data_IF_849435856594
#
_entry.id   IF_849435856594
#
_cell.length_a   1.000
_cell.length_b   1.000
_cell.length_c   1.000
_cell.angle_alpha   90.00
_cell.angle_beta   90.00
_cell.angle_gamma   90.00
#
_symmetry.space_group_name_H-M   'P 1'
#
loop_
_entity.id
_entity.type
_entity.pdbx_description
1 polymer ?
#
# COMPACT_ATOMS: atom_id res chain seq x y z
N UNK A 1 -7.05 -2.72 -9.45
CA UNK A 1 -6.63 -2.06 -8.05
C UNK A 1 -4.96 -2.09 -8.42
N UNK A 2 -4.30 -2.90 -9.14
CA UNK A 2 -3.25 -3.43 -8.56
C UNK A 2 -2.51 -2.19 -9.65
N UNK A 3 -2.61 -1.81 -10.52
CA UNK A 3 -2.46 -0.64 -11.97
C UNK A 3 -2.13 0.67 -11.06
N UNK A 4 -3.32 0.71 -9.91
CA UNK A 4 -3.15 1.95 -9.43
C UNK A 4 -2.07 2.60 -8.64
N UNK A 5 -1.07 1.41 -8.17
CA UNK A 5 0.10 1.25 -6.91
C UNK A 5 1.40 1.89 -7.72
N UNK A 6 1.46 1.95 -9.36
CA UNK A 6 1.95 2.36 -10.22
C UNK A 6 2.01 3.30 -10.83
N UNK A 7 0.34 3.44 -11.48
CA UNK A 7 0.36 4.57 -12.07
C UNK A 7 -0.23 6.34 -11.05
N UNK A 8 -0.92 5.73 -10.37
CA UNK A 8 -1.57 6.79 -9.40
C UNK A 8 -0.92 6.44 -8.12
N UNK A 9 -0.17 6.49 -7.47
CA UNK A 9 0.04 5.99 -6.33
C UNK A 9 -0.18 7.01 -5.26
N UNK A 10 -0.76 6.41 -3.84
CA UNK A 10 -1.12 6.93 -2.84
C UNK A 10 -0.95 6.00 -1.25
N UNK A 11 -0.81 7.02 -0.40
CA UNK A 11 -0.25 6.11 1.01
C UNK A 11 -1.86 5.36 1.17
N UNK A 12 -3.01 6.31 0.98
CA UNK A 12 -4.06 5.89 1.52
C UNK A 12 -5.01 6.24 0.58
N UNK A 13 -5.48 5.01 0.04
CA UNK A 13 -7.01 5.28 -0.96
C UNK A 13 -8.17 5.62 -0.59
N UNK A 14 -8.86 6.39 -0.39
CA UNK A 14 -10.09 6.29 -0.70
C UNK A 14 -11.01 6.74 -1.82
N UNK A 15 -10.38 7.32 -2.97
CA UNK A 15 -11.04 7.22 -4.16
C UNK A 15 -11.07 6.16 -4.95
N UNK A 16 -11.59 5.93 -6.48
CA UNK A 16 -11.19 5.26 -7.67
C UNK A 16 -11.90 5.67 -8.43
N UNK A 17 -11.14 6.14 -9.87
CA UNK A 17 -11.42 6.76 -11.01
C UNK A 17 -11.42 5.78 -12.16
N UNK A 18 -11.03 4.58 -11.92
CA UNK A 18 -11.17 3.37 -12.78
C UNK A 18 -12.30 2.29 -12.42
N UNK A 19 -13.16 1.90 -13.21
CA UNK A 19 -14.08 1.00 -12.77
C UNK A 19 -14.47 -0.29 -13.75
N UNK A 20 -14.30 -1.46 -13.15
CA UNK A 20 -14.42 -2.39 -13.76
C UNK A 20 -15.45 -3.47 -13.79
N UNK A 21 -15.93 -4.23 -14.59
CA UNK A 21 -17.30 -5.40 -14.58
C UNK A 21 -16.74 -5.48 -13.20
N UNK A 22 -17.39 -6.58 -12.25
CA UNK A 22 -17.17 -7.19 -11.02
C UNK A 22 -17.79 -8.87 -11.61
N UNK A 23 -16.48 -9.66 -11.53
CA UNK A 23 -16.80 -10.71 -11.50
C UNK A 23 -17.03 -12.08 -10.51
N UNK A 24 -17.77 -13.08 -11.01
CA UNK A 24 -17.96 -13.89 -10.02
C UNK A 24 -16.90 -14.28 -8.64
N UNK A 25 -16.80 -14.20 -7.41
CA UNK A 25 -15.54 -14.37 -6.95
C UNK A 25 -14.53 -13.18 -6.28
N UNK A 26 -15.11 -12.11 -7.13
CA UNK A 26 -14.54 -10.70 -6.87
C UNK A 26 -14.20 -10.57 -5.28
N UNK A 27 -12.85 -9.93 -5.18
CA UNK A 27 -12.44 -9.53 -3.18
C UNK A 27 -12.98 -7.89 -3.60
N UNK A 28 -13.96 -7.73 -2.29
CA UNK A 28 -13.64 -6.08 -2.32
C UNK A 28 -13.20 -5.74 -1.39
N UNK A 29 -13.24 -4.53 -0.98
CA UNK A 29 -12.27 -3.81 0.07
C UNK A 29 -13.37 -3.37 1.53
N UNK A 30 -13.42 -3.97 2.37
CA UNK A 30 -13.93 -3.75 3.91
C UNK A 30 -13.38 -2.20 4.67
N UNK A 31 -12.30 -1.95 4.26
CA UNK A 31 -11.47 -0.20 4.71
C UNK A 31 -10.61 -1.16 5.73
N UNK A 32 -9.64 -0.63 5.58
CA UNK A 32 -8.32 -0.80 7.00
C UNK A 32 -7.24 -1.86 6.20
N UNK A 33 -7.42 -2.40 4.81
CA UNK A 33 -6.33 -2.92 4.16
C UNK A 33 -5.32 -2.46 4.02
N UNK A 34 -4.40 -2.90 4.02
CA UNK A 34 -2.97 -2.84 3.41
C UNK A 34 -2.75 -3.41 2.19
N UNK A 35 -2.44 -3.01 0.93
CA UNK A 35 -2.46 -3.94 -0.38
C UNK A 35 -0.70 -3.43 -0.96
N UNK A 36 -0.45 -4.61 -1.25
CA UNK A 36 1.48 -4.88 -1.95
C UNK A 36 1.13 -5.75 -3.09
N UNK A 37 1.45 -5.02 -4.55
CA UNK A 37 1.55 -5.60 -5.98
C UNK A 37 1.82 -6.81 -5.64
N UNK A 38 1.59 -7.90 -6.21
CA UNK A 38 2.20 -9.63 -6.01
C UNK A 38 3.50 -9.96 -7.24
N UNK A 39 3.27 -8.91 -8.14
CA UNK A 39 4.43 -8.77 -9.03
C UNK A 39 4.63 -7.56 -9.82
N UNK A 40 6.06 -7.56 -10.48
CA UNK A 40 6.29 -5.94 -10.84
C UNK A 40 8.02 -5.94 -11.39
N UNK A 41 8.18 -5.21 -12.10
CA UNK A 41 9.34 -5.15 -12.70
C UNK A 41 10.72 -5.02 -12.19
N UNK A 42 11.09 -4.90 -11.25
CA UNK A 42 12.09 -4.54 -10.44
C UNK A 42 11.69 -4.64 -9.22
N UNK A 43 12.59 -5.29 -7.62
CA UNK A 43 12.61 -5.71 -7.14
C UNK A 43 11.93 -4.34 -6.20
N UNK A 44 12.76 -2.61 -6.30
CA UNK A 44 12.51 -1.43 -5.82
C UNK A 44 11.11 -1.64 -6.15
N UNK A 45 10.28 -1.58 -7.01
CA UNK A 45 9.14 -0.96 -7.89
C UNK A 45 8.14 -1.44 -6.92
N UNK A 46 8.20 -3.60 -6.58
CA UNK A 46 7.63 -4.02 -6.73
C UNK A 46 7.17 -3.83 -4.63
N UNK A 47 8.39 -3.77 -3.98
CA UNK A 47 8.08 -3.14 -2.79
C UNK A 47 7.24 -1.81 -2.43
N UNK A 48 6.53 -2.17 -2.32
CA UNK A 48 5.29 -0.80 -2.10
C UNK A 48 3.73 -1.19 -1.32
N UNK A 49 3.45 -0.57 -0.85
CA UNK A 49 2.33 -0.55 -0.25
C UNK A 49 1.08 0.72 0.02
N UNK A 50 -0.04 0.33 -0.20
CA UNK A 50 -1.05 2.01 0.42
C UNK A 50 -2.19 1.02 0.89
N UNK A 51 -2.81 1.77 1.72
CA UNK A 51 -3.91 1.25 2.55
C UNK A 51 -5.43 1.97 1.84
N UNK A 52 -5.90 1.13 1.77
CA UNK A 52 -7.77 1.40 1.60
C UNK A 52 -8.18 1.22 2.45
N UNK A 53 -8.48 2.63 2.64
CA UNK A 53 -9.63 3.20 4.06
C UNK A 53 -11.38 3.55 3.85
N UNK A 54 -11.80 3.15 2.32
CA UNK A 54 -13.04 2.52 2.10
C UNK A 54 -13.57 1.17 1.90
N UNK A 55 -14.67 0.96 1.96
CA UNK A 55 -15.29 -0.65 1.73
C UNK A 55 -16.00 -0.33 0.45
N UNK A 56 -16.18 -1.44 -0.14
CA UNK A 56 -16.44 -1.50 -1.53
C UNK A 56 -15.96 -1.49 -2.42
N UNK A 57 -14.40 -1.56 -2.66
CA UNK A 57 -13.68 -1.02 -3.51
C UNK A 57 -13.11 -2.56 -4.10
N UNK A 58 -13.62 -3.19 -5.22
CA UNK A 58 -12.75 -4.12 -5.92
C UNK A 58 -11.20 -4.05 -5.94
N UNK A 59 -11.15 -5.08 -5.33
CA UNK A 59 -9.33 -5.60 -4.92
C UNK A 59 -8.67 -5.41 -6.14
N UNK A 60 -9.31 -6.46 -6.76
CA UNK A 60 -8.62 -7.77 -8.14
C UNK A 60 -7.81 -8.72 -8.02
N UNK A 61 -7.36 -9.47 -8.87
CA UNK A 61 -5.85 -10.65 -8.84
C UNK A 61 -4.79 -9.41 -8.65
N UNK A 62 -3.62 -10.20 -8.25
CA UNK A 62 -2.07 -9.49 -8.16
C UNK A 62 -1.95 -8.83 -7.00
N UNK A 63 -2.63 -8.73 -6.54
CA UNK A 63 -2.28 -8.05 -5.22
C UNK A 63 -2.25 -8.89 -3.59
N UNK A 64 -1.42 -8.85 -3.01
CA UNK A 64 -1.52 -9.23 -1.58
C UNK A 64 -1.89 -8.10 -0.75
N UNK A 65 -3.04 -8.68 0.56
CA UNK A 65 -3.88 -7.91 0.74
C UNK A 65 -3.81 -8.40 2.27
N UNK A 66 -2.90 -7.34 3.00
CA UNK A 66 -2.67 -7.86 4.65
C UNK A 66 -4.25 -6.99 5.60
N UNK A 67 -4.42 -7.47 6.43
CA UNK A 67 -5.72 -6.37 7.44
C UNK A 67 -4.60 -6.77 8.60
N UNK A 68 -4.39 -5.44 9.08
CA UNK A 68 -3.38 -5.39 10.26
C UNK A 68 -4.32 -5.02 11.27
N UNK A 69 -3.62 -6.05 12.49
CA UNK A 69 -4.58 -6.09 13.89
C UNK A 69 -4.50 -4.38 14.09
N UNK A 70 -5.41 -4.41 15.47
CA UNK A 70 -6.02 -3.54 16.40
C UNK A 70 -4.60 -2.89 16.57
N UNK A 71 -3.84 -3.03 16.77
CA UNK A 71 -2.22 -1.70 17.37
C UNK A 71 -1.76 -1.60 16.41
N UNK A 72 -1.98 -1.57 14.89
CA UNK A 72 -1.23 -0.77 14.17
C UNK A 72 -2.42 -0.40 13.17
N UNK A 73 -1.75 1.28 12.92
CA UNK A 73 -2.31 1.88 11.74
C UNK A 73 -2.10 1.52 10.72
N UNK A 74 -3.34 0.62 9.36
CA UNK A 74 -2.83 0.52 8.16
C UNK A 74 -1.99 1.42 7.44
N UNK A 75 -2.33 2.86 7.79
CA UNK A 75 -1.35 3.59 7.14
C UNK A 75 -0.02 3.89 7.66
N UNK A 76 0.31 3.61 8.66
CA UNK A 76 1.16 3.47 8.83
C UNK A 76 1.90 2.20 8.59
N UNK A 77 1.91 1.52 8.83
CA UNK A 77 1.97 -0.07 7.97
C UNK A 77 2.68 0.28 6.19
N UNK A 78 1.84 0.89 5.96
CA UNK A 78 2.01 1.05 4.21
C UNK A 78 3.10 2.10 3.86
N UNK A 79 3.31 2.83 5.16
CA UNK A 79 4.26 3.85 5.04
C UNK A 79 5.44 3.29 4.77
N UNK A 80 5.77 2.00 6.03
CA UNK A 80 6.82 1.50 7.11
C UNK A 80 7.03 0.34 5.77
N UNK A 81 6.00 -0.10 5.01
CA UNK A 81 6.80 -1.23 3.91
C UNK A 81 7.22 -0.43 2.44
N UNK A 82 6.74 0.72 2.15
CA UNK A 82 7.06 1.48 0.93
C UNK A 82 8.90 2.41 1.48
N UNK A 83 9.03 2.58 2.40
CA UNK A 83 10.13 3.38 2.56
C UNK A 83 10.97 2.57 3.67
N UNK A 84 12.07 2.66 3.85
CA UNK A 84 13.57 2.27 5.00
C UNK A 84 13.41 1.42 4.90
N UNK A 85 13.61 0.66 5.91
CA UNK A 85 14.37 -1.02 5.93
C UNK A 85 13.75 -1.87 6.00
N UNK A 86 12.00 -2.01 6.44
CA UNK A 86 11.18 -2.96 5.95
C UNK A 86 11.11 -2.75 4.28
N UNK A 87 11.21 -1.58 3.42
CA UNK A 87 10.78 -1.69 2.22
C UNK A 87 11.99 -2.27 1.25
N UNK A 88 13.59 -2.17 1.89
CA UNK A 88 14.58 -2.69 1.72
C UNK A 88 14.38 -4.30 2.15
N UNK A 89 14.18 -4.97 2.76
CA UNK A 89 13.98 -6.11 3.06
C UNK A 89 12.97 -6.82 2.45
N UNK A 90 11.89 -6.51 2.18
CA UNK A 90 10.59 -6.98 1.27
C UNK A 90 11.17 -6.84 -0.28
N UNK A 91 11.98 -6.13 -0.38
CA UNK A 91 12.58 -6.10 -2.02
C UNK A 91 13.75 -7.22 -2.03
N UNK A 92 14.32 -7.53 -1.23
CA UNK A 92 14.98 -8.61 -0.97
C UNK A 92 14.56 -9.89 -1.07
N UNK A 93 13.01 -10.30 -0.85
CA UNK A 93 12.75 -10.99 -0.76
C UNK A 93 11.57 -11.85 -2.30
N UNK A 94 11.30 -10.17 -3.16
CA UNK A 94 11.07 -10.35 -4.54
C UNK A 94 12.28 -11.14 -5.49
N UNK A 95 11.46 -12.48 -6.18
CA UNK A 95 12.14 -13.32 -6.72
C UNK A 95 11.46 -13.16 -8.48
N UNK A 96 12.36 -13.20 -9.08
CA UNK A 96 12.05 -13.37 -10.91
C UNK A 96 13.27 -12.84 -11.26
N UNK A 97 13.57 -12.79 -12.50
CA UNK A 97 14.33 -12.42 -13.59
C UNK A 97 13.89 -11.06 -14.15
N UNK A 98 13.19 -11.64 -14.76
CA UNK A 98 11.88 -10.15 -15.55
C UNK A 98 10.91 -9.83 -15.24
N UNK A 99 10.08 -10.28 -14.36
CA UNK A 99 9.06 -10.21 -13.58
C UNK A 99 9.28 -10.61 -12.18
N UNK A 100 9.56 -9.39 -11.17
CA UNK A 100 9.76 -10.26 -9.84
C UNK A 100 8.03 -10.00 -9.63
N UNK A 101 7.98 -11.06 -8.03
CA UNK A 101 7.38 -11.71 -7.68
C UNK A 101 7.21 -11.10 -5.99
N UNK A 102 6.32 -10.72 -5.71
CA UNK A 102 6.20 -10.86 -3.99
C UNK A 102 4.93 -11.71 -3.59
N UNK A 103 4.93 -12.76 -2.39
CA UNK A 103 3.83 -13.50 -1.60
C UNK A 103 3.31 -13.34 -0.84
N UNK A 104 2.17 -13.61 0.20
CA UNK A 104 2.07 -13.45 1.36
C UNK A 104 2.65 -13.92 2.59
N UNK A 105 3.61 -14.83 1.98
CA UNK A 105 4.58 -15.57 2.68
C UNK A 105 5.47 -14.36 3.10
N UNK A 106 6.04 -13.90 2.00
CA UNK A 106 7.27 -12.76 2.26
C UNK A 106 7.08 -12.11 2.57
N UNK A 107 5.91 -10.97 2.94
CA UNK A 107 5.20 -10.37 3.98
C UNK A 107 5.09 -10.93 5.04
N UNK A 108 4.52 -11.78 5.52
CA UNK A 108 4.29 -12.10 6.74
C UNK A 108 5.65 -12.56 7.95
N UNK A 109 6.85 -12.75 6.75
CA UNK A 109 7.94 -12.98 7.14
C UNK A 109 8.81 -11.64 7.32
N UNK A 110 8.16 -10.59 7.30
CA UNK A 110 8.89 -9.03 7.40
C UNK A 110 8.58 -9.22 8.67
N UNK A 111 9.63 -8.23 9.56
CA UNK A 111 10.08 -7.96 10.80
C UNK A 111 9.44 -6.02 10.82
N UNK A 112 8.43 -5.79 10.95
CA UNK A 112 8.13 -4.54 11.31
C UNK A 112 8.27 -4.36 12.93
N UNK A 113 9.05 -3.02 13.53
CA UNK A 113 9.15 -2.07 14.66
C UNK A 113 8.45 -1.14 14.66
N UNK A 114 6.92 -1.17 15.19
CA UNK A 114 6.05 0.01 15.17
C UNK A 114 6.08 0.60 17.07
N UNK A 115 6.04 1.49 17.13
CA UNK A 115 6.09 2.51 18.16
C UNK A 115 4.04 2.32 18.70
N UNK A 116 3.91 3.11 19.75
CA UNK A 116 2.10 3.11 20.42
C UNK A 116 1.56 3.45 18.59
N UNK A 117 0.40 3.30 19.40
CA UNK A 117 -0.75 3.58 18.28
C UNK A 117 -1.04 5.06 18.21
N UNK A 118 -1.03 6.13 19.48
CA UNK A 118 -0.95 7.35 19.73
C UNK A 118 0.38 7.57 18.28
N UNK A 119 1.40 7.32 18.74
CA UNK A 119 2.74 7.99 17.92
C UNK A 119 2.03 6.97 16.38
N UNK A 120 2.31 6.13 16.43
CA UNK A 120 1.82 5.69 14.87
C UNK A 120 1.23 7.01 13.90
N UNK A 121 -0.32 7.29 15.11
CA UNK A 121 -1.74 7.97 13.97
C UNK A 121 -0.59 9.20 13.97
N UNK A 122 0.24 9.75 14.99
CA UNK A 122 0.81 11.28 14.54
C UNK A 122 2.13 11.39 13.64
N UNK A 123 2.09 9.96 13.05
CA UNK A 123 3.23 10.35 11.86
C UNK A 123 2.82 9.92 10.70
N UNK A 124 1.18 9.57 10.51
CA UNK A 124 0.43 8.93 9.62
C UNK A 124 -0.12 10.51 8.87
N UNK A 125 -0.44 11.05 10.21
CA UNK A 125 -0.78 12.55 10.34
C UNK A 125 -0.17 13.76 8.96
N UNK A 126 1.56 13.33 10.14
CA UNK A 126 2.64 14.29 9.62
C UNK A 126 2.79 14.15 7.77
N UNK A 127 2.75 12.72 7.78
CA UNK A 127 2.84 12.76 6.35
C UNK A 127 1.82 12.85 5.17
N UNK A 128 0.56 12.33 6.00
CA UNK A 128 -0.73 13.09 5.63
C UNK A 128 -0.72 14.55 5.17
N UNK A 129 -0.21 15.41 5.87
CA UNK A 129 -0.34 16.97 5.48
C UNK A 129 0.89 17.29 4.90
N UNK A 130 1.88 16.58 5.13
CA UNK A 130 3.12 16.94 3.97
C UNK A 130 2.10 16.52 2.28
N UNK A 131 2.04 15.37 2.05
CA UNK A 131 0.67 15.28 0.50
C UNK A 131 0.16 16.03 0.38
N UNK A 132 -0.72 16.72 1.23
CA UNK A 132 -1.74 17.61 0.65
C UNK A 132 -0.96 18.85 0.86
N UNK A 133 -0.05 19.36 1.19
CA UNK A 133 0.81 20.58 1.36
C UNK A 133 1.13 20.66 0.04
N UNK A 134 2.10 19.29 -0.86
CA UNK A 134 2.45 19.57 -1.96
C UNK A 134 1.55 19.37 -3.24
N UNK A 135 0.37 18.19 -2.97
CA UNK A 135 -0.61 18.35 -4.07
C UNK A 135 -1.46 20.04 -3.68
N UNK A 136 -1.58 20.28 -3.28
CA UNK A 136 -1.95 22.40 -3.15
C UNK A 136 -0.59 23.01 -3.96
N UNK A 137 0.11 22.43 -3.31
CA UNK A 137 1.40 23.61 -4.43
C UNK A 137 1.36 23.53 -5.87
N UNK A 138 1.37 21.63 -6.21
CA UNK A 138 1.45 21.56 -7.77
C UNK A 138 -0.02 22.25 -8.35
N UNK A 139 -0.96 21.59 -7.80
CA UNK A 139 -2.06 22.63 -8.76
C UNK A 139 -2.40 24.06 -8.60
N UNK A 140 -1.72 24.55 -7.44
CA UNK A 140 -2.04 26.13 -7.30
C UNK A 140 -1.00 27.02 -7.81
N UNK A 141 0.09 26.38 -8.47
CA UNK A 141 1.21 27.13 -8.95
C UNK A 141 0.35 27.51 -10.20
N UNK A 142 1.24 28.82 -10.83
CA UNK A 142 0.47 29.08 -12.29
C UNK A 142 1.50 28.73 -13.07
#
# INVERSE_FOLDING_TARGET
>A
MYGRLYTKYETSISDVDTYVEAKEGSIYSKGGEVIVPASGETADDIARAATIDKSGILLGGDLNVVMPNEDINPAFLAISISNGNSQRELAKKAQGKSVVHIHNEDIGNLIVPFPTKAEQNKIVDYFSNIDNLITCLLYTSP
#
